data_IF_230102296063
#
_entry.id   IF_230102296063
#
_cell.length_a   1.000
_cell.length_b   1.000
_cell.length_c   1.000
_cell.angle_alpha   90.00
_cell.angle_beta   90.00
_cell.angle_gamma   90.00
#
_symmetry.space_group_name_H-M   'P 1'
#
loop_
_entity.id
_entity.type
_entity.pdbx_description
1 polymer ?
#
# COMPACT_ATOMS: atom_id res chain seq x y z
N UNK A 1 4.82 -1.05 -5.62
CA UNK A 1 5.96 -1.62 -4.97
C UNK A 1 7.26 -1.19 -5.82
N UNK A 2 7.54 -1.86 -7.30
CA UNK A 2 8.80 -1.41 -7.40
C UNK A 2 9.33 0.14 -7.72
N UNK A 3 8.39 0.79 -7.82
CA UNK A 3 8.49 2.31 -8.46
C UNK A 3 8.66 3.08 -7.09
N UNK A 4 8.22 2.79 -5.63
CA UNK A 4 8.27 3.22 -4.40
C UNK A 4 9.61 2.81 -3.90
N UNK A 5 9.63 1.47 -3.92
CA UNK A 5 11.20 1.24 -3.59
C UNK A 5 12.24 2.09 -4.25
N UNK A 6 12.14 1.97 -5.38
CA UNK A 6 13.28 3.01 -6.43
C UNK A 6 13.28 4.45 -5.66
N UNK A 7 12.27 4.88 -5.90
CA UNK A 7 11.79 5.95 -4.98
C UNK A 7 12.69 6.11 -3.22
N UNK A 8 11.65 5.74 -2.34
CA UNK A 8 12.60 5.89 -1.79
C UNK A 8 14.13 5.49 -1.59
N UNK A 9 14.97 4.82 -2.06
CA UNK A 9 16.62 4.69 -2.35
C UNK A 9 17.16 5.67 -2.79
N UNK A 10 16.79 6.66 -3.31
CA UNK A 10 17.51 7.82 -3.87
C UNK A 10 16.99 9.34 -3.10
N UNK A 11 15.95 8.79 -1.97
CA UNK A 11 16.13 9.99 -0.99
C UNK A 11 14.89 9.41 -0.14
N UNK A 12 15.79 9.49 1.23
CA UNK A 12 14.91 9.11 2.59
C UNK A 12 14.02 10.13 3.23
N UNK A 13 12.58 10.24 2.32
CA UNK A 13 11.78 11.63 3.05
C UNK A 13 11.11 11.02 3.42
N UNK A 14 10.24 11.65 4.39
CA UNK A 14 8.89 10.99 4.94
C UNK A 14 7.86 10.64 3.85
N UNK A 15 7.16 11.37 3.18
CA UNK A 15 7.02 10.64 1.83
C UNK A 15 7.10 9.25 1.26
N UNK A 16 8.21 8.86 1.04
CA UNK A 16 9.12 7.60 0.55
C UNK A 16 8.51 6.60 1.62
N UNK A 17 8.74 7.00 2.61
CA UNK A 17 8.34 6.01 3.81
C UNK A 17 6.80 5.83 3.88
N UNK A 18 5.84 6.40 3.60
CA UNK A 18 4.40 6.61 3.78
C UNK A 18 4.22 5.50 2.77
N UNK A 19 4.79 5.60 1.00
CA UNK A 19 4.48 4.91 0.13
C UNK A 19 5.02 3.48 -0.05
N UNK A 20 6.31 3.38 0.84
CA UNK A 20 6.78 2.17 1.01
C UNK A 20 6.31 1.40 2.02
N UNK A 21 5.85 1.68 3.22
CA UNK A 21 4.72 1.59 4.40
C UNK A 21 3.28 0.70 3.95
N UNK A 22 2.55 1.81 3.20
CA UNK A 22 1.46 1.51 2.47
C UNK A 22 1.53 0.21 1.74
N UNK A 23 2.54 0.42 0.59
CA UNK A 23 3.11 -0.68 -0.51
C UNK A 23 3.01 -2.25 0.53
N UNK A 24 3.82 -1.92 0.89
CA UNK A 24 3.88 -3.34 1.62
C UNK A 24 2.58 -4.29 2.36
N UNK A 25 1.65 -3.06 3.08
CA UNK A 25 0.42 -3.39 3.80
C UNK A 25 -0.54 -3.89 2.53
N UNK A 26 -0.51 -3.87 1.68
CA UNK A 26 -1.06 -4.06 0.13
C UNK A 26 -0.53 -4.90 -0.22
N UNK A 27 0.28 -5.55 0.10
CA UNK A 27 1.24 -6.16 -0.46
C UNK A 27 1.00 -7.82 -0.08
N UNK A 28 1.07 -7.60 1.21
CA UNK A 28 0.98 -8.60 2.49
C UNK A 28 -0.52 -9.08 2.08
N UNK A 29 -1.55 -8.19 2.21
CA UNK A 29 -3.01 -8.97 2.19
C UNK A 29 -2.92 -9.13 0.65
N UNK A 30 -2.24 -8.73 -0.49
CA UNK A 30 -2.65 -9.44 -1.48
C UNK A 30 -2.48 -10.70 -1.59
N UNK A 31 -1.12 -10.64 -0.92
CA UNK A 31 -0.77 -12.43 -1.16
C UNK A 31 -1.16 -13.50 0.34
N UNK A 32 -2.11 -12.59 0.76
CA UNK A 32 -3.13 -13.14 1.75
C UNK A 32 -4.56 -13.75 1.05
N UNK A 33 -4.46 -13.02 0.22
CA UNK A 33 -5.71 -13.41 -0.23
C UNK A 33 -5.88 -14.21 -1.53
N UNK A 34 -4.18 -14.43 -2.48
CA UNK A 34 -3.73 -15.40 -3.41
C UNK A 34 -4.14 -16.91 -2.17
N UNK A 35 -3.19 -17.13 -1.17
CA UNK A 35 -3.07 -18.19 -0.21
C UNK A 35 -4.05 -18.58 0.33
N UNK A 36 -4.81 -17.73 0.98
CA UNK A 36 -6.19 -18.14 1.52
C UNK A 36 -7.23 -19.56 1.14
N UNK A 37 -7.32 -19.38 -0.17
CA UNK A 37 -8.32 -20.17 -0.92
C UNK A 37 -7.57 -21.38 -0.98
N UNK A 38 -6.63 -21.75 -1.13
CA UNK A 38 -5.65 -23.19 -0.72
C UNK A 38 -5.85 -23.78 0.73
N UNK A 39 -6.05 -22.68 1.48
CA UNK A 39 -5.90 -23.27 2.71
C UNK A 39 -7.10 -23.17 3.46
N UNK A 40 -8.04 -22.79 2.79
CA UNK A 40 -9.93 -22.82 3.27
C UNK A 40 -10.32 -24.52 2.72
N UNK A 41 -9.85 -24.87 1.54
CA UNK A 41 -10.14 -25.93 0.97
C UNK A 41 -9.81 -26.99 1.14
N UNK A 42 -8.75 -27.02 2.06
CA UNK A 42 -7.88 -28.11 3.01
C UNK A 42 -9.12 -28.24 4.44
N UNK A 43 -9.37 -27.19 4.54
CA UNK A 43 -9.67 -27.40 6.36
C UNK A 43 -11.37 -27.37 5.82
N UNK A 44 -12.09 -26.96 5.00
CA UNK A 44 -13.64 -27.12 5.10
C UNK A 44 -14.16 -26.06 6.20
N UNK A 45 -13.81 -24.76 5.89
CA UNK A 45 -13.86 -24.11 7.00
C UNK A 45 -15.31 -23.38 6.82
N UNK A 46 -16.08 -23.39 7.82
CA UNK A 46 -17.41 -22.56 8.05
C UNK A 46 -17.22 -20.98 7.39
N UNK A 47 -18.29 -20.83 6.21
CA UNK A 47 -18.47 -19.66 5.21
C UNK A 47 -18.48 -18.12 6.13
N UNK A 48 -19.19 -18.40 7.61
CA UNK A 48 -18.78 -17.25 8.45
C UNK A 48 -17.78 -16.55 8.67
N UNK A 49 -16.80 -17.68 9.55
CA UNK A 49 -15.50 -17.50 9.53
C UNK A 49 -14.50 -16.73 8.45
N UNK A 50 -14.79 -17.24 7.11
CA UNK A 50 -14.80 -17.00 5.68
C UNK A 50 -14.50 -15.50 5.61
N UNK A 51 -15.85 -15.33 6.03
CA UNK A 51 -16.53 -13.98 5.72
C UNK A 51 -15.20 -13.03 6.58
N UNK A 52 -15.44 -12.87 7.75
CA UNK A 52 -14.69 -12.30 8.87
C UNK A 52 -13.09 -12.08 8.41
N UNK A 53 -12.61 -13.24 8.08
CA UNK A 53 -11.24 -12.69 7.92
C UNK A 53 -11.30 -11.68 5.95
N UNK A 54 -11.70 -12.21 5.71
CA UNK A 54 -11.89 -11.41 4.57
C UNK A 54 -12.41 -9.41 4.43
N UNK A 55 -13.32 -9.27 5.49
CA UNK A 55 -13.88 -8.31 6.24
C UNK A 55 -12.38 -7.47 7.04
N UNK A 56 -11.87 -8.33 8.19
CA UNK A 56 -10.52 -7.43 8.47
C UNK A 56 -9.70 -7.50 6.75
N UNK A 57 -9.29 -7.99 6.54
CA UNK A 57 -8.26 -8.37 5.56
C UNK A 57 -8.71 -6.87 4.52
N UNK A 58 -9.90 -6.33 4.43
CA UNK A 58 -10.53 -5.47 3.51
C UNK A 58 -10.24 -4.23 4.21
N UNK A 59 -10.51 -3.88 5.79
CA UNK A 59 -10.31 -3.09 6.67
C UNK A 59 -8.61 -2.51 6.73
N UNK A 60 -7.43 -3.28 6.84
CA UNK A 60 -6.11 -3.53 6.54
C UNK A 60 -5.71 -2.68 5.19
N UNK A 61 -6.24 -3.41 4.16
CA UNK A 61 -6.40 -2.82 2.54
C UNK A 61 -6.55 -1.17 2.64
N UNK A 62 -7.74 -0.89 2.78
CA UNK A 62 -8.35 0.14 2.73
C UNK A 62 -7.49 1.40 3.40
N UNK A 63 -6.76 0.72 5.09
CA UNK A 63 -5.97 1.58 5.97
C UNK A 63 -4.52 2.06 4.86
N UNK A 64 -4.10 0.81 4.73
CA UNK A 64 -2.84 0.76 3.59
C UNK A 64 -2.98 1.33 2.47
N UNK A 65 -3.82 1.61 1.95
CA UNK A 65 -4.13 1.99 0.09
C UNK A 65 -4.19 3.58 0.75
N UNK A 66 -5.00 3.83 1.64
CA UNK A 66 -5.05 5.32 2.21
C UNK A 66 -3.95 5.82 2.66
N UNK A 67 -2.72 5.25 3.28
CA UNK A 67 -1.17 5.76 3.77
C UNK A 67 -1.01 5.75 2.79
N UNK A 68 -1.08 5.00 1.58
CA UNK A 68 -0.19 5.04 -0.08
C UNK A 68 -0.70 6.42 -0.63
N UNK A 69 -2.34 6.31 -1.04
CA UNK A 69 -2.71 7.53 -1.41
C UNK A 69 -1.70 9.06 -0.72
N UNK A 70 -2.27 9.13 0.83
CA UNK A 70 -1.40 10.41 0.95
C UNK A 70 0.08 10.73 0.85
N UNK A 71 0.77 9.87 0.86
CA UNK A 71 2.33 9.74 0.15
C UNK A 71 2.43 10.00 -0.90
N UNK A 72 1.59 9.70 -2.14
CA UNK A 72 1.88 9.27 -3.64
C UNK A 72 1.81 11.57 -3.26
N UNK A 73 0.35 11.67 -2.85
CA UNK A 73 -0.44 13.49 -2.76
C UNK A 73 0.85 14.18 -2.89
N UNK A 74 1.55 13.57 -1.57
CA UNK A 74 2.77 14.42 -0.91
C UNK A 74 3.72 15.13 -2.31
N UNK A 75 4.35 13.43 -2.34
CA UNK A 75 5.34 13.32 -3.59
C UNK A 75 4.56 14.10 -4.65
N UNK A 76 3.57 14.13 -5.04
CA UNK A 76 2.84 15.12 -6.44
C UNK A 76 3.09 16.30 -6.38
N UNK A 77 3.05 16.86 -4.77
CA UNK A 77 2.93 19.04 -4.50
C UNK A 77 4.03 19.07 -4.55
N UNK A 78 5.08 18.12 -4.13
CA UNK A 78 6.32 18.62 -4.35
C UNK A 78 6.76 18.39 -5.21
N UNK A 79 7.04 17.51 -6.27
CA UNK A 79 7.25 17.95 -7.84
C UNK A 79 6.91 19.21 -8.08
N UNK A 80 5.86 19.65 -8.47
CA UNK A 80 4.73 20.41 -8.74
C UNK A 80 5.78 21.90 -8.32
N UNK A 81 6.09 22.19 -6.40
CA UNK A 81 6.73 23.14 -6.35
C UNK A 81 7.68 23.24 -6.71
N UNK A 82 8.74 21.90 -6.81
CA UNK A 82 9.97 21.94 -6.88
C UNK A 82 9.89 22.81 -8.72
N UNK A 83 9.09 22.32 -9.39
CA UNK A 83 9.50 22.54 -11.04
C UNK A 83 9.06 24.50 -10.68
N UNK A 84 7.79 24.46 -10.37
CA UNK A 84 7.66 26.28 -10.20
C UNK A 84 8.86 26.79 -9.74
N UNK A 85 9.56 26.41 -9.30
CA UNK A 85 10.74 26.72 -8.68
C UNK A 85 11.99 27.47 -9.74
N UNK A 86 12.17 26.03 -10.25
CA UNK A 86 13.01 26.34 -11.26
C UNK A 86 12.50 26.64 -12.68
N UNK A 87 11.33 27.51 -12.75
CA UNK A 87 10.63 27.95 -13.67
C UNK A 87 10.57 29.46 -13.82
N UNK A 88 10.66 29.56 -12.13
CA UNK A 88 11.53 31.63 -11.25
C UNK A 88 12.90 31.62 -11.73
N UNK A 89 13.83 30.28 -11.81
CA UNK A 89 15.42 31.08 -12.04
C UNK A 89 15.46 31.62 -13.43
#
# INVERSE_FOLDING_TARGET
MIISIFYASKKLNTEAFLLVSGSIVVFAVAVFFVFMPSLMQSRNMPIEIISVYYNIAGVITFMGSLMFAIGFLMLVLKVIRQNEAVEKL
#
